data_IF_098306240372
#
_entry.id   IF_098306240372
#
_cell.length_a   1.000
_cell.length_b   1.000
_cell.length_c   1.000
_cell.angle_alpha   90.00
_cell.angle_beta   90.00
_cell.angle_gamma   90.00
#
_symmetry.space_group_name_H-M   'P 1'
#
loop_
_entity.id
_entity.type
_entity.pdbx_description
1 polymer ?
#
# COMPACT_ATOMS: atom_id res chain seq x y z
N UNK A 1 21.08 -24.10 21.05
CA UNK A 1 21.75 -25.08 20.64
C UNK A 1 22.08 -25.97 21.85
N UNK A 2 23.03 -25.18 22.41
CA UNK A 2 23.70 -25.83 23.78
C UNK A 2 22.52 -26.51 24.54
N UNK A 3 20.83 -26.26 24.54
CA UNK A 3 20.21 -27.38 25.19
C UNK A 3 20.08 -28.84 24.75
N UNK A 4 20.19 -28.70 23.36
CA UNK A 4 19.87 -29.56 22.57
C UNK A 4 20.88 -30.92 22.74
N UNK A 5 22.73 -29.85 22.65
CA UNK A 5 23.70 -30.91 23.03
C UNK A 5 23.59 -31.59 24.26
N UNK A 6 22.97 -30.59 25.63
CA UNK A 6 23.21 -31.13 26.62
C UNK A 6 21.64 -32.60 27.01
N UNK A 7 20.93 -32.59 26.04
CA UNK A 7 20.38 -33.41 26.09
C UNK A 7 20.42 -34.77 26.07
N UNK A 8 21.38 -35.15 24.94
CA UNK A 8 22.26 -35.98 24.26
C UNK A 8 22.79 -36.75 25.15
N UNK A 9 23.36 -36.01 26.90
CA UNK A 9 23.89 -36.27 27.91
C UNK A 9 22.90 -36.40 28.76
N UNK A 10 21.45 -35.62 29.34
CA UNK A 10 21.12 -36.15 30.20
C UNK A 10 19.13 -36.41 30.01
N UNK A 11 19.31 -36.37 28.61
CA UNK A 11 18.18 -36.85 28.77
C UNK A 11 16.42 -36.24 28.81
N UNK A 12 17.00 -35.23 29.38
CA UNK A 12 16.11 -33.93 29.61
C UNK A 12 14.82 -33.54 28.94
N UNK A 13 14.94 -33.24 27.73
CA UNK A 13 14.41 -32.41 26.57
C UNK A 13 13.48 -34.26 25.92
N UNK A 14 13.90 -35.04 25.50
CA UNK A 14 13.38 -36.31 25.13
C UNK A 14 14.01 -37.26 25.38
N UNK A 15 13.75 -38.69 25.25
CA UNK A 15 14.70 -39.62 25.51
C UNK A 15 14.33 -41.07 24.46
N UNK A 16 15.16 -41.48 23.17
CA UNK A 16 14.59 -42.26 22.39
C UNK A 16 14.94 -43.97 23.34
N UNK A 17 13.68 -44.58 23.44
CA UNK A 17 13.21 -45.77 24.18
C UNK A 17 14.04 -46.81 23.50
N UNK A 18 14.44 -48.37 24.06
CA UNK A 18 14.62 -49.35 23.82
C UNK A 18 14.17 -49.64 22.42
N UNK A 19 13.01 -49.60 22.18
CA UNK A 19 11.96 -49.40 20.81
C UNK A 19 12.09 -48.75 19.51
N UNK A 20 12.83 -48.06 19.55
CA UNK A 20 13.45 -46.68 19.12
C UNK A 20 12.32 -45.68 19.09
N UNK A 21 11.10 -45.43 19.96
CA UNK A 21 10.05 -44.52 20.19
C UNK A 21 10.77 -43.52 21.03
N UNK A 22 10.47 -42.18 20.04
CA UNK A 22 10.91 -40.85 20.88
C UNK A 22 9.62 -40.80 21.86
N UNK A 23 10.19 -40.72 23.24
CA UNK A 23 9.22 -39.90 24.19
C UNK A 23 10.11 -38.75 24.75
N UNK A 24 8.97 -37.79 24.70
CA UNK A 24 9.17 -36.33 25.08
C UNK A 24 9.30 -36.03 26.41
N UNK A 25 10.05 -35.17 27.18
CA UNK A 25 9.91 -35.10 28.90
C UNK A 25 9.71 -33.45 28.88
N UNK A 26 8.69 -33.69 30.02
CA UNK A 26 8.01 -32.27 30.31
C UNK A 26 8.88 -30.79 30.21
N UNK A 27 10.43 -30.95 29.98
CA UNK A 27 11.02 -29.67 29.76
C UNK A 27 11.48 -29.52 28.31
N UNK A 28 11.17 -30.77 27.34
CA UNK A 28 10.83 -30.57 25.86
C UNK A 28 9.85 -29.73 25.45
N UNK A 29 8.76 -29.32 26.42
CA UNK A 29 7.90 -28.34 26.02
C UNK A 29 8.16 -26.74 26.55
N UNK A 30 9.48 -26.73 26.37
CA UNK A 30 9.83 -25.18 27.15
C UNK A 30 9.60 -24.66 25.44
N UNK A 31 10.36 -25.26 24.61
CA UNK A 31 9.65 -24.87 22.96
C UNK A 31 8.75 -24.01 22.91
N UNK A 32 7.67 -24.87 23.03
CA UNK A 32 5.97 -24.30 22.72
C UNK A 32 5.95 -23.53 23.32
N UNK A 33 6.36 -23.45 24.95
CA UNK A 33 6.13 -22.21 25.87
C UNK A 33 7.12 -21.03 25.13
N UNK A 34 8.07 -21.19 24.74
CA UNK A 34 9.02 -20.08 24.47
C UNK A 34 8.35 -19.32 22.82
N UNK A 35 7.95 -20.21 21.78
CA UNK A 35 7.34 -19.53 20.80
C UNK A 35 5.91 -18.92 21.15
N UNK A 36 5.49 -19.35 22.45
CA UNK A 36 4.43 -19.02 22.57
C UNK A 36 4.38 -17.63 23.49
N UNK A 37 5.08 -17.42 23.96
CA UNK A 37 5.58 -16.19 24.56
C UNK A 37 5.86 -14.99 23.41
N UNK A 38 6.43 -15.53 22.42
CA UNK A 38 7.08 -14.82 21.47
C UNK A 38 5.55 -14.08 20.53
N UNK A 39 4.84 -14.91 20.55
CA UNK A 39 3.61 -14.79 19.71
C UNK A 39 3.02 -13.72 20.49
N UNK A 40 3.03 -14.34 21.89
CA UNK A 40 2.06 -13.05 22.76
C UNK A 40 2.92 -11.78 22.35
N UNK A 41 4.26 -11.40 22.70
CA UNK A 41 4.63 -10.24 22.78
C UNK A 41 4.76 -9.49 20.99
N UNK A 42 4.67 -10.55 20.14
CA UNK A 42 4.30 -10.26 18.92
C UNK A 42 3.11 -9.29 18.77
N UNK A 43 1.70 -9.50 19.34
CA UNK A 43 0.35 -9.14 19.27
C UNK A 43 0.54 -7.78 20.15
N UNK A 44 1.46 -8.21 21.45
CA UNK A 44 1.42 -6.47 21.70
C UNK A 44 2.05 -5.44 21.35
N UNK A 45 2.88 -5.74 20.95
CA UNK A 45 3.84 -5.08 19.76
C UNK A 45 2.86 -4.68 18.80
N UNK A 46 2.41 -5.34 17.88
CA UNK A 46 1.13 -4.78 17.06
C UNK A 46 -0.12 -4.03 17.47
N UNK A 47 -0.89 -4.59 18.45
CA UNK A 47 -1.62 -3.86 19.24
C UNK A 47 -1.32 -1.97 19.61
N UNK A 48 0.32 -2.11 20.15
CA UNK A 48 0.68 -1.01 20.77
C UNK A 48 1.23 0.00 19.63
N UNK A 49 1.56 -0.62 18.53
CA UNK A 49 2.00 0.30 17.29
C UNK A 49 0.61 0.91 16.75
N UNK A 50 -0.39 -0.20 16.26
CA UNK A 50 -1.61 0.38 15.91
C UNK A 50 -2.55 1.71 16.97
N UNK A 51 -2.03 1.48 17.99
CA UNK A 51 -2.56 2.92 19.18
C UNK A 51 -1.92 3.78 18.69
N UNK A 52 -0.58 3.38 19.03
CA UNK A 52 0.49 4.82 18.90
C UNK A 52 0.32 5.69 17.62
N UNK A 53 0.63 4.51 16.53
CA UNK A 53 0.62 5.32 15.05
C UNK A 53 -0.49 5.18 14.43
N UNK A 54 -1.86 5.00 14.52
CA UNK A 54 -2.88 4.78 13.66
C UNK A 54 -3.26 3.67 13.16
N UNK A 55 -3.42 3.61 11.82
CA UNK A 55 -3.61 2.12 10.83
C UNK A 55 -1.88 1.91 10.97
N UNK A 56 -1.70 1.40 11.16
CA UNK A 56 -0.46 0.21 10.79
C UNK A 56 -0.07 0.24 9.03
N UNK A 57 0.67 1.10 8.52
CA UNK A 57 0.97 0.15 6.99
C UNK A 57 1.18 -0.79 6.86
N UNK A 58 1.09 -2.03 7.67
CA UNK A 58 1.77 -3.19 8.39
C UNK A 58 1.23 -4.56 8.10
N UNK A 59 2.81 -5.05 8.03
CA UNK A 59 2.90 -6.50 7.95
C UNK A 59 1.45 -7.52 8.32
N UNK A 60 1.21 -8.12 6.97
CA UNK A 60 0.18 -9.02 8.01
C UNK A 60 0.71 -9.92 8.42
N UNK A 61 0.60 -9.57 10.04
CA UNK A 61 1.27 -10.75 11.08
C UNK A 61 0.24 -11.68 10.97
N UNK A 62 -1.25 -12.15 10.77
CA UNK A 62 -2.12 -12.90 10.63
C UNK A 62 -1.56 -13.80 10.13
N UNK A 63 -1.05 -13.75 8.38
CA UNK A 63 -0.91 -14.04 7.38
C UNK A 63 0.57 -15.15 7.95
N UNK A 64 1.03 -14.74 8.30
CA UNK A 64 2.32 -15.71 8.82
C UNK A 64 2.18 -16.60 10.17
N UNK A 65 1.50 -16.19 11.47
CA UNK A 65 1.25 -16.80 12.53
C UNK A 65 0.11 -17.73 12.38
N UNK A 66 -0.75 -17.10 11.24
CA UNK A 66 -1.67 -18.93 10.97
C UNK A 66 -0.83 -20.03 10.59
N UNK A 67 -0.25 -20.59 9.54
CA UNK A 67 0.24 -21.22 9.26
C UNK A 67 1.42 -21.96 10.41
N UNK A 68 2.13 -21.05 10.81
CA UNK A 68 3.03 -21.28 12.20
C UNK A 68 2.77 -22.11 13.41
N UNK A 69 0.89 -21.60 13.67
CA UNK A 69 0.29 -22.05 15.03
C UNK A 69 0.05 -22.98 14.40
N UNK A 70 -1.03 -23.33 13.08
CA UNK A 70 -1.64 -24.39 12.68
C UNK A 70 -0.76 -25.51 13.04
N UNK A 71 0.44 -25.29 12.39
CA UNK A 71 1.37 -26.33 12.20
C UNK A 71 2.42 -26.70 13.58
N UNK A 72 2.21 -25.90 14.27
CA UNK A 72 2.79 -26.27 15.92
C UNK A 72 1.37 -27.22 16.68
N UNK A 73 0.04 -26.54 16.28
CA UNK A 73 -1.01 -27.56 16.93
C UNK A 73 -0.84 -28.88 16.26
N UNK A 74 -0.02 -29.17 15.01
CA UNK A 74 -0.30 -30.17 14.29
C UNK A 74 0.59 -31.45 15.14
N UNK A 75 1.75 -30.12 15.39
CA UNK A 75 3.11 -31.01 15.79
C UNK A 75 2.76 -31.82 16.80
N UNK A 76 2.08 -30.95 17.61
CA UNK A 76 1.27 -31.29 19.23
C UNK A 76 0.84 -32.06 19.36
N UNK A 77 -0.52 -32.49 18.59
CA UNK A 77 -1.14 -33.71 18.55
C UNK A 77 -0.94 -35.01 17.47
N UNK A 78 -0.17 -34.50 16.56
CA UNK A 78 0.46 -36.20 16.02
C UNK A 78 2.02 -36.23 16.08
N UNK A 79 2.40 -37.40 17.33
CA UNK A 79 4.14 -37.75 16.84
C UNK A 79 4.86 -37.63 16.09
N UNK A 80 5.57 -37.46 15.80
CA UNK A 80 6.32 -37.64 14.52
C UNK A 80 6.84 -37.07 13.45
N UNK A 81 5.76 -35.80 13.32
CA UNK A 81 5.33 -34.95 12.17
C UNK A 81 6.35 -33.82 12.53
N UNK A 82 7.24 -33.43 11.37
CA UNK A 82 7.91 -32.10 11.41
C UNK A 82 7.22 -31.12 11.37
N UNK A 83 6.12 -30.41 11.27
CA UNK A 83 4.79 -29.88 10.87
C UNK A 83 5.57 -28.24 11.05
N UNK A 84 6.56 -27.81 12.06
CA UNK A 84 6.53 -26.17 12.54
C UNK A 84 7.70 -25.81 11.63
N UNK A 85 8.40 -26.45 10.53
CA UNK A 85 9.24 -26.02 9.32
C UNK A 85 8.73 -25.66 8.68
N UNK A 86 7.67 -26.64 7.79
CA UNK A 86 6.57 -26.32 6.81
C UNK A 86 5.45 -25.03 7.02
N UNK A 87 5.32 -24.75 8.95
CA UNK A 87 4.45 -23.90 8.44
C UNK A 87 5.37 -22.15 8.54
N UNK A 88 6.43 -22.68 9.31
CA UNK A 88 7.46 -21.46 8.82
C UNK A 88 7.97 -20.79 7.64
N UNK A 89 8.02 -21.86 6.86
CA UNK A 89 8.19 -21.79 5.16
C UNK A 89 6.97 -21.28 4.67
N UNK A 90 5.29 -21.71 4.67
CA UNK A 90 4.16 -21.19 4.32
C UNK A 90 4.20 -20.03 4.63
N UNK A 91 4.16 -19.25 5.91
CA UNK A 91 4.29 -17.95 6.84
C UNK A 91 5.06 -17.27 5.96
N UNK A 92 6.10 -17.79 5.76
CA UNK A 92 7.13 -16.49 5.07
C UNK A 92 7.01 -16.26 3.99
N UNK A 93 6.66 -17.17 2.83
CA UNK A 93 6.31 -17.51 1.57
C UNK A 93 5.19 -16.25 1.37
N UNK A 94 4.20 -16.55 2.43
CA UNK A 94 3.01 -15.93 2.65
C UNK A 94 3.20 -13.95 2.70
N UNK A 95 4.35 -13.87 3.26
CA UNK A 95 4.42 -12.61 3.79
C UNK A 95 5.30 -12.53 2.59
N UNK A 96 5.93 -12.75 1.46
CA UNK A 96 7.04 -13.06 0.60
C UNK A 96 5.81 -12.05 -0.94
N UNK A 97 4.75 -13.07 -0.57
CA UNK A 97 3.92 -12.53 -2.00
C UNK A 97 2.93 -11.30 -1.70
N UNK A 98 2.56 -11.15 -0.13
CA UNK A 98 1.97 -10.04 0.21
C UNK A 98 3.00 -8.84 -0.10
N UNK A 99 4.00 -8.91 0.36
CA UNK A 99 5.10 -7.67 0.03
C UNK A 99 5.29 -7.58 -1.48
N UNK A 100 5.50 -8.44 -2.34
CA UNK A 100 5.86 -8.18 -3.69
C UNK A 100 4.02 -7.74 -4.66
N UNK A 101 3.21 -8.08 -3.89
CA UNK A 101 1.87 -7.34 -4.12
C UNK A 101 1.99 -6.15 -3.89
N UNK A 102 2.27 -5.64 -2.86
CA UNK A 102 1.86 -4.44 -2.11
C UNK A 102 3.24 -3.22 -2.97
N UNK A 103 4.58 -3.87 -3.50
CA UNK A 103 5.25 -3.31 -4.12
C UNK A 103 5.03 -3.07 -5.72
N UNK A 104 3.90 -3.91 -6.13
CA UNK A 104 3.29 -4.08 -7.70
C UNK A 104 2.22 -2.67 -7.18
N UNK A 105 1.59 -2.18 -6.24
CA UNK A 105 1.14 -1.37 -6.22
C UNK A 105 1.55 -0.03 -5.88
N UNK A 106 2.70 0.41 -5.86
CA UNK A 106 3.11 1.47 -5.81
C UNK A 106 4.03 1.81 -6.80
N UNK A 107 4.07 3.58 -7.74
CA UNK A 107 5.05 3.99 -8.38
C UNK A 107 6.37 4.22 -7.63
N UNK A 108 7.75 3.36 -8.38
CA UNK A 108 8.81 3.44 -7.67
C UNK A 108 9.82 4.66 -7.42
N UNK A 109 9.28 5.72 -8.48
CA UNK A 109 9.98 7.26 -8.55
C UNK A 109 9.04 7.79 -7.41
N UNK A 110 7.73 8.31 -7.45
CA UNK A 110 6.95 9.20 -6.91
C UNK A 110 6.26 8.80 -5.08
N UNK A 111 6.65 7.14 -5.19
CA UNK A 111 6.16 6.86 -3.92
C UNK A 111 4.49 6.85 -3.76
N UNK A 112 4.05 7.35 -4.26
CA UNK A 112 1.85 7.35 -4.98
C UNK A 112 1.57 5.78 -5.01
N UNK A 113 0.70 5.68 -5.23
CA UNK A 113 -0.07 4.41 -5.68
C UNK A 113 0.07 4.43 -7.66
N UNK A 114 0.09 3.25 -8.19
CA UNK A 114 0.31 3.21 -9.24
C UNK A 114 -1.39 2.58 -9.99
N UNK A 115 -1.24 2.91 -11.74
CA UNK A 115 -2.36 2.21 -12.48
C UNK A 115 -3.17 1.18 -11.63
N UNK A 116 -2.34 0.30 -11.65
CA UNK A 116 -2.73 -0.80 -10.96
C UNK A 116 -3.57 -1.17 -9.41
N UNK A 117 -2.97 -0.03 -8.87
CA UNK A 117 -3.62 -0.14 -7.49
C UNK A 117 -5.04 0.53 -7.97
N UNK A 118 -5.16 2.09 -8.84
CA UNK A 118 -6.72 2.59 -9.23
C UNK A 118 -7.75 1.47 -9.35
N UNK A 119 -7.11 0.46 -10.68
CA UNK A 119 -8.25 -0.38 -11.21
C UNK A 119 -8.47 -1.21 -10.30
N UNK A 120 -7.89 -1.44 -9.12
CA UNK A 120 -8.17 -2.54 -8.27
C UNK A 120 -9.31 -1.67 -6.96
N UNK A 121 -9.26 -0.69 -6.42
CA UNK A 121 -9.62 0.47 -6.07
C UNK A 121 -11.31 0.62 -7.10
N UNK A 122 -11.22 0.74 -7.43
CA UNK A 122 -12.17 1.19 -9.03
C UNK A 122 -13.29 -0.42 -8.32
N UNK A 123 -13.23 -1.69 -8.61
CA UNK A 123 -13.29 -2.56 -8.49
C UNK A 123 -14.03 -3.08 -7.25
N UNK A 124 -13.23 -2.15 -5.71
CA UNK A 124 -13.53 -2.39 -4.85
C UNK A 124 -15.22 -1.13 -4.26
N UNK A 125 -14.36 0.01 -5.14
CA UNK A 125 -15.64 1.12 -5.22
C UNK A 125 -17.05 0.61 -6.10
N UNK A 126 -17.00 -0.12 -6.83
CA UNK A 126 -18.52 -1.13 -7.46
C UNK A 126 -19.21 -1.73 -6.46
N UNK A 127 -18.50 -2.49 -5.92
CA UNK A 127 -19.22 -3.03 -4.98
C UNK A 127 -19.32 -2.58 -3.76
N UNK A 128 -19.16 -1.66 -3.40
CA UNK A 128 -19.74 -0.50 -2.18
C UNK A 128 -20.35 0.59 -2.69
N UNK A 129 -21.17 1.06 -3.90
CA UNK A 129 -21.37 2.11 -4.84
C UNK A 129 -22.93 2.18 -3.68
N UNK A 130 -23.59 1.43 -3.49
CA UNK A 130 -24.81 1.52 -2.51
C UNK A 130 -24.69 2.11 -1.11
N UNK A 131 -23.44 2.65 -0.62
CA UNK A 131 -23.01 3.27 0.89
C UNK A 131 -21.72 4.54 -0.25
N UNK A 132 -21.10 4.27 -0.85
CA UNK A 132 -20.19 5.22 -0.86
C UNK A 132 -20.30 5.96 -2.23
N UNK A 133 -19.98 7.13 -2.85
CA UNK A 133 -19.50 7.80 -3.83
C UNK A 133 -17.98 8.00 -3.84
N UNK A 134 -18.15 8.48 -5.75
CA UNK A 134 -16.61 8.17 -5.77
C UNK A 134 -16.49 9.42 -6.65
N UNK A 135 -15.30 9.79 -7.06
CA UNK A 135 -14.95 10.78 -8.05
C UNK A 135 -13.58 10.84 -8.23
N UNK A 136 -12.90 11.22 -9.06
CA UNK A 136 -11.56 11.77 -9.56
C UNK A 136 -11.45 12.96 -9.97
N UNK A 137 -10.23 13.53 -9.94
CA UNK A 137 -9.51 14.45 -11.05
C UNK A 137 -8.12 13.76 -11.15
N UNK A 138 -8.17 13.85 -12.95
CA UNK A 138 -6.55 13.62 -13.34
C UNK A 138 -6.12 14.77 -13.41
N UNK A 139 -4.69 14.78 -13.18
CA UNK A 139 -4.38 16.29 -13.99
C UNK A 139 -3.00 15.72 -14.02
N UNK A 140 -2.23 16.59 -15.42
CA UNK A 140 -1.06 16.24 -16.62
C UNK A 140 -0.15 17.50 -15.98
N UNK A 141 0.68 17.20 -16.61
CA UNK A 141 2.24 18.42 -16.17
C UNK A 141 2.24 19.29 -17.83
N UNK A 142 2.06 20.20 -17.37
CA UNK A 142 1.95 20.79 -18.95
C UNK A 142 3.46 20.82 -19.67
N UNK A 143 4.00 20.86 -20.52
CA UNK A 143 4.99 21.17 -21.25
C UNK A 143 6.00 19.93 -20.63
N UNK A 144 5.68 19.73 -19.85
CA UNK A 144 7.33 17.81 -19.23
C UNK A 144 7.54 17.64 -20.04
N UNK A 145 7.14 17.78 -21.44
CA UNK A 145 8.56 17.35 -22.68
C UNK A 145 9.22 17.99 -22.53
N UNK A 146 9.08 19.25 -22.52
CA UNK A 146 10.01 20.65 -22.82
C UNK A 146 10.84 20.70 -21.21
N UNK A 147 10.39 20.07 -20.16
CA UNK A 147 11.15 20.04 -18.92
C UNK A 147 11.87 18.82 -19.46
N UNK A 148 11.61 17.77 -19.56
CA UNK A 148 12.68 16.38 -20.42
C UNK A 148 14.23 16.83 -21.47
N UNK A 149 13.24 17.97 -22.35
CA UNK A 149 14.22 17.77 -24.00
C UNK A 149 15.37 19.06 -23.27
N UNK A 150 14.65 19.97 -22.14
CA UNK A 150 15.69 21.19 -22.31
C UNK A 150 16.52 20.85 -20.80
N UNK A 151 16.16 20.08 -20.04
CA UNK A 151 17.07 19.92 -18.71
C UNK A 151 17.24 18.32 -18.51
N UNK A 152 16.73 17.63 -19.04
CA UNK A 152 17.12 15.95 -19.04
C UNK A 152 16.19 15.61 -18.20
N UNK A 153 16.13 14.10 -18.40
CA UNK A 153 15.13 13.14 -17.84
C UNK A 153 15.04 12.92 -16.12
N UNK A 154 16.54 13.26 -15.76
CA UNK A 154 16.74 13.31 -14.60
C UNK A 154 15.93 14.45 -13.45
N UNK A 155 15.94 16.04 -14.33
CA UNK A 155 15.70 17.25 -13.98
C UNK A 155 13.67 16.91 -14.05
N UNK A 156 13.60 16.53 -15.31
CA UNK A 156 11.91 15.81 -14.65
C UNK A 156 11.35 14.47 -14.03
N UNK A 157 12.51 13.58 -13.72
CA UNK A 157 12.15 12.77 -12.23
C UNK A 157 12.18 13.75 -11.26
N UNK A 158 12.58 14.63 -10.99
CA UNK A 158 12.72 15.66 -10.32
C UNK A 158 11.44 16.25 -9.84
N UNK A 159 10.85 16.69 -10.75
CA UNK A 159 9.50 17.29 -11.39
C UNK A 159 8.82 17.00 -10.92
N UNK A 160 8.63 15.03 -11.16
CA UNK A 160 7.06 14.59 -10.96
C UNK A 160 7.53 14.05 -9.51
N UNK A 161 8.87 13.82 -8.60
CA UNK A 161 8.47 14.18 -7.14
C UNK A 161 8.02 15.11 -6.61
N UNK A 162 8.65 16.27 -6.80
CA UNK A 162 7.76 17.42 -6.58
C UNK A 162 6.00 17.53 -6.87
N UNK A 163 5.61 17.07 -7.81
CA UNK A 163 3.93 17.27 -7.81
C UNK A 163 3.58 16.25 -7.00
N UNK A 164 4.28 14.54 -6.97
CA UNK A 164 3.93 13.94 -5.58
C UNK A 164 3.69 14.89 -4.02
N UNK A 165 4.80 15.67 -4.24
CA UNK A 165 4.90 16.37 -2.80
C UNK A 165 3.85 17.45 -3.00
N UNK A 166 3.60 18.56 -3.69
CA UNK A 166 2.56 18.91 -3.80
C UNK A 166 1.23 17.92 -3.62
N UNK A 167 1.04 17.03 -4.68
CA UNK A 167 -0.61 16.34 -4.25
C UNK A 167 -0.49 16.14 -2.41
N UNK A 168 0.28 15.35 -2.04
CA UNK A 168 0.36 14.81 -0.40
C UNK A 168 0.00 16.16 0.37
N UNK A 169 0.63 17.36 0.02
CA UNK A 169 0.18 18.32 0.71
C UNK A 169 -1.06 19.44 0.49
N UNK A 170 -1.61 19.25 -0.53
CA UNK A 170 -2.96 19.63 -0.96
C UNK A 170 -4.24 18.90 -0.74
N UNK A 171 -4.09 17.45 -0.61
CA UNK A 171 -5.17 16.68 -0.69
C UNK A 171 -5.75 16.61 0.24
N UNK A 172 -6.73 16.11 1.09
CA UNK A 172 -7.32 15.59 2.38
C UNK A 172 -6.89 13.88 3.30
N UNK A 173 -6.99 13.97 4.28
CA UNK A 173 -6.02 12.95 4.99
C UNK A 173 -6.70 11.47 4.33
N UNK A 174 -7.89 11.57 3.91
CA UNK A 174 -8.18 10.37 3.40
C UNK A 174 -8.16 9.89 1.86
N UNK A 175 -7.91 11.05 0.85
CA UNK A 175 -8.09 10.96 -0.35
C UNK A 175 -6.72 9.78 -1.01
N UNK A 176 -6.91 9.40 -1.87
CA UNK A 176 -5.69 8.30 -2.33
C UNK A 176 -5.13 8.96 -3.63
N UNK A 177 -3.58 9.08 -3.77
CA UNK A 177 -2.88 9.77 -4.74
C UNK A 177 -2.27 8.84 -5.20
N UNK A 178 -2.37 8.97 -7.11
CA UNK A 178 -2.03 8.19 -8.09
C UNK A 178 -1.10 8.72 -9.15
N UNK A 179 -0.21 7.82 -9.40
CA UNK A 179 0.57 8.40 -11.01
C UNK A 179 0.08 7.38 -11.74
N UNK A 180 -0.70 7.84 -12.85
CA UNK A 180 -1.36 7.25 -13.79
C UNK A 180 -0.87 6.48 -14.84
N UNK A 181 0.24 7.33 -15.26
CA UNK A 181 1.07 7.06 -16.73
C UNK A 181 2.29 8.56 -16.84
N UNK A 182 3.49 7.94 -17.01
CA UNK A 182 4.11 9.42 -17.27
C UNK A 182 3.97 10.42 -16.34
N UNK A 183 3.45 11.74 -16.98
CA UNK A 183 3.29 13.03 -16.55
C UNK A 183 2.33 13.00 -15.55
N UNK A 184 1.00 12.09 -16.12
CA UNK A 184 -0.27 11.98 -15.97
C UNK A 184 -0.44 11.37 -14.16
N UNK A 185 -1.38 12.04 -13.06
CA UNK A 185 -1.81 11.60 -11.81
C UNK A 185 -3.42 11.70 -11.41
N UNK A 186 -3.76 10.89 -10.31
CA UNK A 186 -5.21 10.92 -10.14
C UNK A 186 -5.41 10.73 -9.01
N UNK A 187 -6.14 11.78 -8.45
CA UNK A 187 -6.67 11.78 -6.82
C UNK A 187 -8.01 11.10 -6.87
N UNK A 188 -8.43 10.62 -6.57
CA UNK A 188 -9.68 9.80 -5.88
C UNK A 188 -10.05 10.15 -4.97
N UNK A 189 -11.38 10.12 -4.55
CA UNK A 189 -12.46 10.88 -3.44
C UNK A 189 -13.21 9.97 -3.21
N UNK A 190 -13.98 9.83 -1.81
CA UNK A 190 -14.63 8.89 -1.68
C UNK A 190 -15.43 10.38 -0.55
N UNK A 191 -16.85 10.01 -0.59
CA UNK A 191 -17.71 10.30 0.40
C UNK A 191 -18.52 8.97 0.93
N UNK A 192 -19.94 9.39 1.47
CA UNK A 192 -20.96 8.90 1.83
C UNK A 192 -21.86 8.97 1.05
N UNK A 193 -22.61 8.19 0.16
CA UNK A 193 -23.48 8.56 -0.61
C UNK A 193 -24.92 9.72 -0.33
N UNK A 194 -24.59 10.15 1.16
CA UNK A 194 -25.44 11.27 1.36
C UNK A 194 -24.65 12.44 1.24
N UNK A 195 -23.40 12.56 1.74
CA UNK A 195 -22.40 13.80 0.71
C UNK A 195 -22.08 13.62 -0.83
N UNK A 196 -22.44 12.85 -1.75
CA UNK A 196 -22.11 12.97 -2.62
C UNK A 196 -22.04 14.09 -3.43
N UNK A 197 -22.88 15.23 -3.40
CA UNK A 197 -22.11 16.54 -3.93
C UNK A 197 -21.36 17.41 -3.63
N UNK A 198 -21.00 16.83 -2.13
CA UNK A 198 -19.62 17.23 -1.73
C UNK A 198 -18.55 17.03 -2.12
N UNK A 199 -18.55 16.36 -3.18
CA UNK A 199 -17.49 15.59 -4.04
C UNK A 199 -16.92 16.48 -4.96
N UNK A 200 -17.80 17.27 -5.69
CA UNK A 200 -17.38 18.62 -6.62
C UNK A 200 -16.86 20.01 -5.96
N UNK A 201 -16.86 19.92 -4.46
CA UNK A 201 -16.34 21.38 -4.14
C UNK A 201 -14.67 20.73 -3.86
N UNK A 202 -14.96 19.66 -3.33
CA UNK A 202 -13.83 18.59 -2.76
C UNK A 202 -12.56 18.73 -3.79
N UNK A 203 -13.49 17.82 -5.15
CA UNK A 203 -12.47 18.29 -6.46
C UNK A 203 -11.83 19.77 -6.74
N UNK A 204 -12.94 20.85 -6.94
CA UNK A 204 -12.54 22.17 -6.96
C UNK A 204 -11.60 22.62 -5.56
N UNK A 205 -11.55 22.50 -4.82
CA UNK A 205 -10.64 23.05 -3.77
C UNK A 205 -9.60 22.15 -3.82
N UNK A 206 -9.59 21.15 -4.19
CA UNK A 206 -8.46 20.29 -4.39
C UNK A 206 -7.22 21.06 -5.67
N UNK A 207 -7.80 21.10 -6.83
CA UNK A 207 -7.22 21.71 -7.88
C UNK A 207 -6.54 23.14 -7.28
N UNK A 208 -7.46 24.11 -6.78
CA UNK A 208 -6.82 25.69 -6.05
C UNK A 208 -5.95 25.39 -5.39
N UNK A 209 -5.65 24.49 -4.26
CA UNK A 209 -4.69 24.37 -3.69
C UNK A 209 -3.13 23.90 -4.68
N UNK A 210 -3.63 23.12 -5.38
CA UNK A 210 -2.45 21.92 -6.26
C UNK A 210 -1.65 23.60 -7.39
N UNK A 211 -2.50 24.26 -7.12
CA UNK A 211 -1.97 25.42 -8.41
C UNK A 211 -1.41 26.51 -6.72
N UNK A 212 -1.77 26.65 -6.20
CA UNK A 212 -1.10 27.72 -5.30
C UNK A 212 0.34 27.29 -4.57
N UNK A 213 0.09 25.67 -4.18
CA UNK A 213 1.39 25.23 -3.75
C UNK A 213 2.68 25.08 -4.67
N UNK A 214 1.82 24.94 -6.22
CA UNK A 214 2.62 25.13 -7.65
C UNK A 214 3.36 26.45 -7.41
N UNK A 215 2.19 27.67 -7.20
CA UNK A 215 2.63 28.95 -7.44
C UNK A 215 3.62 29.13 -6.75
N UNK A 216 3.28 28.55 -5.26
CA UNK A 216 4.79 29.35 -4.19
C UNK A 216 6.01 28.63 -5.04
N UNK A 217 6.08 27.75 -5.35
CA UNK A 217 6.94 26.91 -5.56
C UNK A 217 8.21 27.82 -7.24
N UNK A 218 7.02 28.27 -7.97
CA UNK A 218 7.78 28.76 -9.03
C UNK A 218 7.68 30.11 -8.77
N UNK A 219 7.15 30.59 -7.49
CA UNK A 219 8.04 32.27 -6.91
C UNK A 219 9.26 32.12 -6.41
N UNK A 220 9.80 30.84 -5.71
CA UNK A 220 10.84 30.24 -5.46
C UNK A 220 12.48 29.93 -5.70
N UNK A 221 11.98 30.16 -7.56
CA UNK A 221 12.81 29.93 -8.71
C UNK A 221 14.06 28.88 -8.06
N UNK A 222 13.44 27.95 -7.31
CA UNK A 222 14.67 26.73 -6.34
C UNK A 222 15.00 25.94 -8.03
N UNK A 223 13.86 25.69 -9.04
CA UNK A 223 13.93 24.58 -10.18
C UNK A 223 14.14 25.73 -11.37
N UNK A 224 14.64 25.12 -12.58
CA UNK A 224 14.91 26.18 -13.39
C UNK A 224 13.70 25.77 -14.86
N UNK A 225 12.26 24.60 -13.78
CA UNK A 225 11.24 24.62 -14.64
C UNK A 225 10.15 25.81 -14.01
N UNK A 226 8.94 25.48 -14.75
CA UNK A 226 7.93 26.43 -13.64
C UNK A 226 7.02 24.90 -13.64
N UNK A 227 5.89 25.04 -12.65
CA UNK A 227 5.22 23.69 -12.88
C UNK A 227 4.05 23.94 -12.88
N UNK A 228 2.93 23.74 -14.07
CA UNK A 228 1.57 24.38 -14.80
C UNK A 228 1.02 22.88 -14.61
N UNK A 229 -0.52 22.85 -14.57
CA UNK A 229 -1.34 21.91 -14.62
C UNK A 229 -2.61 22.16 -15.45
N UNK A 230 -2.99 20.94 -16.06
CA UNK A 230 -4.25 20.49 -16.60
C UNK A 230 -5.13 20.01 -16.10
N UNK A 231 -6.32 20.20 -15.77
CA UNK A 231 -7.40 19.44 -14.83
C UNK A 231 -8.51 18.81 -15.28
N UNK A 232 -8.68 17.78 -15.04
CA UNK A 232 -9.92 17.00 -15.67
C UNK A 232 -10.87 16.35 -14.56
N UNK A 233 -12.41 16.25 -14.12
CA UNK A 233 -12.68 15.74 -13.08
C UNK A 233 -13.86 14.71 -14.15
N UNK A 234 -14.15 13.77 -13.43
CA UNK A 234 -15.37 12.82 -13.37
C UNK A 234 -15.79 12.25 -11.91
N UNK A 235 -17.20 11.92 -12.34
CA UNK A 235 -18.11 10.98 -11.28
C UNK A 235 -17.82 9.81 -11.70
N UNK A 236 -17.78 9.04 -10.56
CA UNK A 236 -17.48 7.42 -10.57
C UNK A 236 -18.95 6.75 -10.83
N UNK A 237 -19.13 6.08 -12.03
CA UNK A 237 -20.57 5.83 -12.31
C UNK A 237 -19.64 3.85 -12.10
N UNK A 238 -20.75 3.39 -11.00
CA UNK A 238 -20.35 1.80 -11.05
C UNK A 238 -21.12 1.10 -11.99
N UNK A 239 -21.64 1.69 -13.06
CA UNK A 239 -22.66 0.93 -14.45
C UNK A 239 -21.57 1.11 -15.37
N UNK A 240 -20.56 1.69 -15.44
CA UNK A 240 -19.22 1.78 -16.71
C UNK A 240 -18.06 1.59 -16.67
N UNK A 241 -17.50 0.82 -17.61
CA UNK A 241 -16.34 0.20 -17.06
C UNK A 241 -15.39 1.89 -16.46
N UNK A 242 -13.92 0.98 -16.22
CA UNK A 242 -13.23 1.99 -15.59
C UNK A 242 -12.29 2.79 -16.62
N UNK A 243 -12.34 2.42 -18.04
CA UNK A 243 -12.10 3.31 -18.75
C UNK A 243 -12.36 4.32 -19.36
N UNK A 244 -14.16 4.13 -19.41
CA UNK A 244 -15.09 5.13 -19.40
C UNK A 244 -14.85 5.89 -18.19
N UNK A 245 -14.30 6.59 -17.16
CA UNK A 245 -14.28 6.69 -15.84
C UNK A 245 -13.07 7.56 -16.23
N UNK A 246 -11.72 6.74 -16.86
CA UNK A 246 -10.70 7.75 -17.13
C UNK A 246 -10.77 8.60 -18.30
N UNK A 247 -11.15 7.87 -19.41
CA UNK A 247 -11.82 8.93 -20.30
C UNK A 247 -12.16 10.11 -20.31
N UNK A 248 -13.57 10.37 -19.41
CA UNK A 248 -14.65 11.39 -19.58
C UNK A 248 -13.35 12.77 -18.47
N UNK A 249 -12.42 11.80 -17.68
CA UNK A 249 -11.57 13.03 -17.09
C UNK A 249 -10.48 13.69 -18.07
N UNK A 250 -9.77 12.32 -19.26
CA UNK A 250 -8.98 12.89 -19.90
C UNK A 250 -9.79 13.98 -20.61
N UNK A 251 -10.82 13.79 -21.39
CA UNK A 251 -11.62 14.67 -22.27
C UNK A 251 -11.65 15.98 -21.39
N UNK A 252 -12.01 16.28 -20.24
CA UNK A 252 -12.04 17.10 -19.65
C UNK A 252 -10.73 17.95 -19.31
N UNK A 253 -9.62 17.21 -18.96
CA UNK A 253 -7.97 17.52 -18.51
C UNK A 253 -8.09 18.54 -20.33
N UNK A 254 -7.76 17.61 -21.58
CA UNK A 254 -7.52 17.91 -22.47
C UNK A 254 -8.22 18.99 -23.23
N UNK A 255 -9.23 19.91 -22.86
CA UNK A 255 -9.94 20.58 -23.25
C UNK A 255 -9.42 22.02 -22.46
N UNK A 256 -8.62 21.36 -21.05
CA UNK A 256 -7.73 22.60 -20.35
C UNK A 256 -6.75 22.57 -20.92
N UNK A 257 -6.23 21.43 -21.20
CA UNK A 257 -4.83 21.39 -21.77
C UNK A 257 -4.41 22.63 -22.88
N UNK A 258 -5.23 22.75 -24.08
CA UNK A 258 -5.83 23.42 -25.12
C UNK A 258 -5.50 24.68 -25.09
N UNK A 259 -6.41 25.20 -23.79
CA UNK A 259 -6.54 26.84 -22.92
C UNK A 259 -5.01 26.99 -23.06
N UNK A 260 -3.78 25.98 -22.60
CA UNK A 260 -2.29 26.55 -21.90
C UNK A 260 -1.61 26.51 -23.06
N UNK A 261 -1.93 25.58 -23.97
CA UNK A 261 -1.17 25.77 -25.60
C UNK A 261 -0.97 26.07 -26.19
N UNK A 262 -2.76 27.54 -26.62
CA UNK A 262 -3.07 28.44 -27.37
C UNK A 262 -2.67 30.09 -26.99
N UNK A 263 -2.05 29.98 -26.23
CA UNK A 263 -1.40 30.86 -25.45
C UNK A 263 -0.33 31.16 -25.80
#
# INVERSE_FOLDING_TARGET
MGLLVANLFTGILYVINENNVYERRPLGYIYYAFLFICFIVTIILYIRDRVIYGKTKFFPIFTFLVPVIGAAIIQALWYGIAAAWLGCSLGLTAIYLNMQARFAMVDGLTGLYNRAFIEHKLLVARKKSNRYAYSGTMLDIDFFKEINDTYGHSVGDDALKQVAQILAKSAERKTLLFRFAGDEFIVLFKAPLSEKEELEAKMILLERNIREEAGKLNKENIAPYKLQFSFGRAFFDPKQSDDEFFRKMDLEMYKEKRKHHAK
#
